data_IF_215378039190
#
_entry.id   IF_215378039190
#
_cell.length_a   1.000
_cell.length_b   1.000
_cell.length_c   1.000
_cell.angle_alpha   90.00
_cell.angle_beta   90.00
_cell.angle_gamma   90.00
#
_symmetry.space_group_name_H-M   'P 1'
#
loop_
_entity.id
_entity.type
_entity.pdbx_description
1 polymer ?
#
# COMPACT_ATOMS: atom_id res chain seq x y z
N UNK A 1 1.16 -13.20 -9.38
CA UNK A 1 0.82 -13.65 -11.24
C UNK A 1 1.56 -12.71 -12.44
N UNK A 2 0.61 -11.19 -12.10
CA UNK A 2 1.09 -10.35 -13.56
C UNK A 2 2.92 -10.28 -13.86
N UNK A 3 3.51 -10.20 -12.37
CA UNK A 3 5.42 -10.32 -12.80
C UNK A 3 5.49 -11.47 -13.45
N UNK A 4 5.61 -12.76 -13.03
CA UNK A 4 5.63 -13.89 -13.26
C UNK A 4 5.31 -14.20 -14.46
N UNK A 5 4.01 -13.66 -15.27
CA UNK A 5 3.87 -13.60 -16.40
C UNK A 5 4.54 -12.45 -17.34
N UNK A 6 5.05 -11.39 -16.78
CA UNK A 6 5.89 -10.32 -17.47
C UNK A 6 7.42 -11.08 -17.57
N UNK A 7 8.35 -11.74 -16.67
CA UNK A 7 9.34 -12.45 -16.93
C UNK A 7 9.38 -13.43 -17.79
N UNK A 8 8.27 -13.81 -17.99
CA UNK A 8 8.10 -15.02 -19.51
C UNK A 8 7.93 -14.24 -20.67
N UNK A 9 7.63 -12.73 -20.69
CA UNK A 9 7.58 -12.20 -21.60
C UNK A 9 6.50 -11.85 -22.24
N UNK A 10 5.37 -12.16 -21.08
CA UNK A 10 4.06 -11.62 -21.52
C UNK A 10 3.92 -10.29 -20.96
N UNK A 11 3.12 -9.42 -21.84
CA UNK A 11 2.81 -8.05 -21.95
C UNK A 11 1.29 -7.40 -20.86
N UNK A 12 1.60 -6.12 -20.05
CA UNK A 12 0.54 -6.14 -19.70
C UNK A 12 -0.07 -4.91 -20.11
N UNK A 13 -1.00 -4.50 -20.22
CA UNK A 13 -1.93 -3.19 -21.14
C UNK A 13 -2.87 -3.05 -20.01
N UNK A 14 -3.45 -1.71 -20.00
CA UNK A 14 -4.45 -1.16 -19.19
C UNK A 14 -5.30 -0.66 -20.37
N UNK A 15 -6.17 -0.90 -19.94
CA UNK A 15 -7.76 -0.70 -21.08
C UNK A 15 -8.39 0.45 -19.53
N UNK A 16 -8.26 1.81 -20.02
CA UNK A 16 -9.61 2.73 -19.32
C UNK A 16 -10.72 2.21 -19.91
N UNK A 17 -11.15 1.70 -20.78
CA UNK A 17 -12.39 1.26 -20.85
C UNK A 17 -13.30 -0.17 -20.18
N UNK A 18 -12.17 -0.65 -19.21
CA UNK A 18 -12.53 -1.51 -18.69
C UNK A 18 -13.19 -0.92 -17.18
N UNK A 19 -14.52 -0.99 -16.87
CA UNK A 19 -14.86 -0.72 -15.39
C UNK A 19 -15.22 -1.88 -14.31
N UNK A 20 -14.89 -1.90 -13.09
CA UNK A 20 -15.44 -2.61 -12.38
C UNK A 20 -15.91 -1.99 -10.95
N UNK A 21 -16.98 -2.11 -10.42
CA UNK A 21 -17.38 -2.01 -9.32
C UNK A 21 -16.96 -3.01 -8.23
N UNK A 22 -16.33 -2.26 -7.14
CA UNK A 22 -15.86 -3.26 -5.92
C UNK A 22 -16.58 -2.84 -4.51
N UNK A 23 -16.90 -3.23 -3.95
CA UNK A 23 -17.01 -2.45 -2.34
C UNK A 23 -16.07 -2.00 -1.81
N UNK A 24 -15.65 -1.18 -1.31
CA UNK A 24 -15.00 -0.32 -0.43
C UNK A 24 -14.77 -0.18 1.15
N UNK A 25 -13.68 -0.25 1.86
CA UNK A 25 -14.38 0.00 3.07
C UNK A 25 -14.83 1.01 3.98
N UNK A 26 -15.82 0.46 4.66
CA UNK A 26 -16.65 1.69 5.34
C UNK A 26 -16.30 2.20 6.93
N UNK A 27 -15.03 1.18 7.24
CA UNK A 27 -14.83 1.41 8.50
C UNK A 27 -12.95 2.26 8.63
N UNK A 28 -12.52 2.97 9.32
CA UNK A 28 -11.41 2.91 9.45
C UNK A 28 -10.54 1.81 10.00
N UNK A 29 -10.86 1.13 10.98
CA UNK A 29 -10.68 -0.14 10.69
C UNK A 29 -9.56 -1.05 9.44
N UNK A 30 -11.22 -1.27 8.94
CA UNK A 30 -10.81 -2.31 7.61
C UNK A 30 -10.24 -2.00 6.73
N UNK A 31 -10.43 -0.34 6.46
CA UNK A 31 -9.00 0.26 5.57
C UNK A 31 -7.86 0.46 5.87
N UNK A 32 -7.40 0.06 7.48
CA UNK A 32 -5.69 -0.15 7.60
C UNK A 32 -5.54 -1.45 7.41
N UNK A 33 -6.48 -2.90 7.64
CA UNK A 33 -6.76 -3.80 8.04
C UNK A 33 -6.53 -4.31 5.84
N UNK A 34 -7.29 -3.68 4.96
CA UNK A 34 -7.05 -3.98 3.68
C UNK A 34 -5.77 -3.08 3.14
N UNK A 35 -4.88 -2.01 3.23
CA UNK A 35 -4.08 -1.47 3.10
C UNK A 35 -2.87 -1.88 3.83
N UNK A 36 -2.89 -2.45 4.98
CA UNK A 36 -1.91 -3.53 5.52
C UNK A 36 -1.64 -4.57 3.97
N UNK A 37 -2.21 -4.77 3.86
CA UNK A 37 -2.40 -6.27 2.75
C UNK A 37 -1.49 -5.39 1.51
N UNK A 38 -1.71 -4.45 1.05
CA UNK A 38 -1.31 -3.70 -0.03
C UNK A 38 -0.21 -3.24 0.12
N UNK A 39 0.23 -2.31 1.11
CA UNK A 39 1.77 -2.29 1.12
C UNK A 39 2.58 -3.20 1.25
N UNK A 40 2.48 -4.80 2.06
CA UNK A 40 3.10 -6.03 2.16
C UNK A 40 3.08 -6.37 1.12
N UNK A 41 2.09 -6.38 -0.12
CA UNK A 41 2.06 -7.15 -1.67
C UNK A 41 3.04 -5.79 -2.93
N UNK A 42 3.10 -4.67 -2.29
CA UNK A 42 3.76 -4.18 -2.85
C UNK A 42 4.97 -4.19 -2.51
N UNK A 43 5.41 -4.28 -1.32
CA UNK A 43 7.08 -4.89 -1.11
C UNK A 43 7.60 -6.07 -1.57
N UNK A 44 6.57 -7.01 -1.52
CA UNK A 44 7.22 -8.13 -1.86
C UNK A 44 7.08 -8.29 -3.81
N UNK A 45 6.05 -7.68 -4.44
CA UNK A 45 6.49 -7.53 -5.58
C UNK A 45 7.32 -6.92 -6.52
N UNK A 46 7.82 -5.72 -5.54
CA UNK A 46 9.24 -4.64 -5.98
C UNK A 46 10.21 -5.95 -5.53
N UNK A 47 10.11 -6.60 -4.56
CA UNK A 47 11.83 -7.13 -4.35
C UNK A 47 11.61 -8.56 -5.43
N UNK A 48 10.01 -9.26 -6.23
CA UNK A 48 10.39 -10.17 -7.06
C UNK A 48 10.99 -9.15 -8.31
N UNK A 49 10.20 -8.21 -8.73
CA UNK A 49 11.21 -7.25 -9.87
C UNK A 49 11.88 -6.86 -9.84
N UNK A 50 13.34 -6.45 -8.91
CA UNK A 50 14.35 -6.02 -8.43
C UNK A 50 14.62 -7.55 -8.49
N UNK A 51 15.11 -9.15 -8.05
CA UNK A 51 15.59 -9.87 -7.81
C UNK A 51 15.64 -10.46 -9.40
N UNK A 52 14.57 -10.34 -11.11
CA UNK A 52 14.40 -10.85 -12.03
C UNK A 52 14.47 -9.50 -12.86
N UNK A 53 15.12 -8.63 -12.86
CA UNK A 53 15.35 -7.74 -13.15
C UNK A 53 16.24 -7.65 -14.59
N UNK A 54 17.03 -8.67 -15.07
CA UNK A 54 17.89 -8.94 -15.84
C UNK A 54 17.11 -9.57 -17.19
N UNK A 55 16.26 -10.60 -16.61
CA UNK A 55 15.34 -11.15 -16.95
C UNK A 55 13.99 -10.44 -17.79
N UNK A 56 13.40 -9.16 -16.93
CA UNK A 56 12.54 -8.69 -17.55
C UNK A 56 12.94 -7.82 -18.39
N UNK A 57 14.33 -7.07 -18.49
CA UNK A 57 14.48 -6.38 -19.49
C UNK A 57 14.91 -7.13 -20.65
N UNK A 58 14.98 -8.23 -20.73
CA UNK A 58 15.61 -8.70 -22.09
C UNK A 58 14.12 -9.73 -22.42
N UNK A 59 13.24 -10.42 -21.56
CA UNK A 59 12.61 -11.32 -22.29
C UNK A 59 10.84 -9.94 -22.39
N UNK A 60 11.43 -8.66 -21.89
CA UNK A 60 10.14 -7.91 -22.26
C UNK A 60 10.05 -6.22 -22.60
N UNK A 61 10.01 -6.47 -23.70
CA UNK A 61 10.01 -4.89 -24.54
C UNK A 61 9.62 -4.00 -23.91
N UNK A 62 8.85 -3.90 -23.27
CA UNK A 62 7.44 -2.74 -22.46
C UNK A 62 7.90 -2.72 -21.13
N UNK A 63 9.41 -3.45 -20.47
CA UNK A 63 10.12 -3.10 -19.21
C UNK A 63 12.08 -2.47 -20.05
N UNK A 64 11.17 -0.89 -19.70
CA UNK A 64 12.23 0.18 -20.05
C UNK A 64 12.95 0.50 -19.06
N UNK A 65 14.49 0.85 -18.90
CA UNK A 65 15.01 1.55 -18.28
C UNK A 65 14.71 2.30 -17.73
N UNK A 66 13.82 3.43 -17.86
CA UNK A 66 13.27 4.93 -17.55
C UNK A 66 12.07 4.11 -16.53
N UNK A 67 11.40 3.33 -16.72
CA UNK A 67 10.41 2.68 -16.05
C UNK A 67 10.70 1.56 -14.89
N UNK A 68 11.89 0.96 -15.25
CA UNK A 68 12.56 0.77 -13.79
C UNK A 68 13.16 1.69 -12.48
N UNK A 69 13.91 2.67 -13.41
CA UNK A 69 14.31 3.98 -12.65
C UNK A 69 13.01 4.70 -11.67
N UNK A 70 11.85 4.50 -12.57
CA UNK A 70 10.49 5.23 -11.80
C UNK A 70 10.30 4.24 -10.72
N UNK A 71 9.98 3.10 -11.15
CA UNK A 71 9.67 1.82 -10.14
C UNK A 71 10.43 2.04 -8.75
N UNK A 72 11.67 2.26 -9.11
CA UNK A 72 12.85 1.69 -7.85
C UNK A 72 12.58 3.71 -7.43
N UNK A 73 12.68 4.23 -8.00
CA UNK A 73 12.03 6.16 -7.08
C UNK A 73 10.97 5.95 -6.43
N UNK A 74 9.57 5.25 -6.78
CA UNK A 74 8.59 5.01 -6.44
C UNK A 74 8.91 4.34 -5.12
N UNK A 75 9.46 3.11 -5.12
CA UNK A 75 9.66 2.76 -3.60
C UNK A 75 10.57 3.23 -2.61
N UNK A 76 11.92 3.58 -3.34
CA UNK A 76 12.62 4.83 -2.04
C UNK A 76 12.33 6.00 -1.60
N UNK A 77 11.17 6.34 -2.54
CA UNK A 77 10.09 7.97 -1.91
C UNK A 77 9.30 7.02 -0.82
N UNK A 78 8.27 5.86 -0.78
CA UNK A 78 7.48 5.11 0.10
C UNK A 78 8.52 4.81 1.75
N UNK A 79 9.51 4.44 1.73
CA UNK A 79 10.60 4.09 2.74
C UNK A 79 10.69 5.35 3.39
N UNK A 80 11.25 6.39 2.35
CA UNK A 80 11.95 8.22 3.43
C UNK A 80 10.98 8.56 3.70
N UNK A 81 9.26 8.25 2.84
CA UNK A 81 8.07 9.13 3.77
C UNK A 81 7.95 9.25 4.79
N UNK A 82 8.02 8.29 5.47
CA UNK A 82 7.69 8.78 7.14
C UNK A 82 8.43 9.50 7.55
N UNK A 83 9.97 9.76 7.29
CA UNK A 83 10.22 10.63 7.96
C UNK A 83 10.06 12.35 7.20
N UNK A 84 9.80 12.15 6.22
CA UNK A 84 9.14 13.25 5.39
C UNK A 84 8.02 13.74 5.57
N UNK A 85 7.20 12.84 6.25
CA UNK A 85 5.62 13.60 7.00
C UNK A 85 6.55 14.30 8.23
N UNK A 86 6.82 13.28 9.13
CA UNK A 86 6.84 14.54 10.28
C UNK A 86 7.63 15.64 10.07
N UNK A 87 8.81 16.13 9.20
CA UNK A 87 9.23 17.01 8.78
C UNK A 87 8.21 17.86 8.52
N UNK A 88 7.21 17.65 7.22
CA UNK A 88 5.74 18.24 6.74
C UNK A 88 5.20 18.46 7.57
N UNK A 89 4.94 18.33 8.62
CA UNK A 89 4.43 18.48 9.96
C UNK A 89 5.16 19.03 10.94
N UNK A 90 6.07 19.46 11.26
CA UNK A 90 7.12 20.28 12.48
C UNK A 90 7.32 21.33 11.67
N UNK A 91 8.31 21.40 10.49
CA UNK A 91 8.05 22.58 10.02
C UNK A 91 7.29 23.42 9.16
N UNK A 92 5.88 22.82 8.98
CA UNK A 92 4.82 23.22 8.65
C UNK A 92 4.10 24.24 10.45
N UNK A 93 4.51 23.38 11.18
CA UNK A 93 3.93 24.32 12.26
C UNK A 93 5.12 25.48 12.91
N UNK A 94 6.33 24.85 12.52
CA UNK A 94 7.36 26.19 12.76
C UNK A 94 7.21 27.24 11.72
N UNK A 95 6.58 27.40 10.34
CA UNK A 95 6.89 28.08 9.38
C UNK A 95 5.44 29.08 9.40
N UNK A 96 4.19 28.42 10.07
CA UNK A 96 2.65 28.67 9.94
C UNK A 96 2.35 29.13 11.08
N UNK A 97 2.95 28.55 12.38
CA UNK A 97 2.30 28.93 13.42
C UNK A 97 3.47 29.33 14.80
N UNK A 98 4.69 29.41 14.13
CA UNK A 98 5.90 30.02 14.79
C UNK A 98 6.08 29.19 15.74
N UNK A 99 5.76 27.89 15.73
CA UNK A 99 6.01 26.88 17.05
C UNK A 99 7.55 26.23 16.60
N UNK A 100 8.15 26.62 17.36
CA UNK A 100 9.90 25.75 17.20
C UNK A 100 9.82 24.33 16.50
N UNK A 101 10.53 24.50 15.32
CA UNK A 101 10.90 23.32 14.67
C UNK A 101 11.25 22.05 15.42
N UNK A 102 12.60 22.59 16.49
CA UNK A 102 13.19 22.27 17.55
C UNK A 102 13.31 21.32 18.70
N UNK A 103 11.49 21.54 19.52
CA UNK A 103 10.44 21.40 20.03
C UNK A 103 9.51 20.93 19.85
N UNK A 104 9.30 20.80 18.42
CA UNK A 104 7.87 19.62 17.86
C UNK A 104 8.57 18.52 17.23
N UNK A 105 9.89 18.68 16.57
CA UNK A 105 10.45 17.59 16.16
C UNK A 105 10.24 16.17 17.11
N UNK A 106 10.91 16.13 18.12
CA UNK A 106 11.60 15.47 18.23
C UNK A 106 10.63 14.50 19.52
N UNK A 107 9.72 15.57 19.97
CA UNK A 107 8.91 14.80 20.92
C UNK A 107 7.71 14.20 19.51
N UNK A 108 7.26 14.19 18.45
CA UNK A 108 6.62 13.51 17.66
C UNK A 108 7.36 12.46 16.76
N UNK A 109 8.84 12.62 16.98
CA UNK A 109 9.21 11.31 16.11
C UNK A 109 9.36 9.81 17.55
N UNK A 110 9.10 10.58 18.84
CA UNK A 110 9.41 9.94 19.97
C UNK A 110 7.59 9.06 20.19
N UNK A 111 6.50 9.74 19.51
CA UNK A 111 4.93 9.04 19.65
C UNK A 111 5.17 8.13 18.80
N UNK A 112 6.03 8.73 17.03
CA UNK A 112 5.98 7.30 16.14
C UNK A 112 6.81 5.87 16.60
N UNK A 113 8.12 6.14 17.22
CA UNK A 113 8.88 4.93 18.14
C UNK A 113 7.91 4.50 19.04
N UNK A 114 7.27 4.99 20.02
CA UNK A 114 6.57 4.50 20.70
C UNK A 114 5.17 3.73 19.88
N UNK A 115 4.41 4.49 18.47
CA UNK A 115 3.49 3.91 18.25
C UNK A 115 4.44 2.07 17.28
N UNK A 116 5.05 2.25 17.26
CA UNK A 116 5.72 1.33 16.57
C UNK A 116 5.97 0.23 17.47
N UNK A 117 6.68 0.26 18.27
CA UNK A 117 6.77 -0.28 19.53
C UNK A 117 5.00 -1.02 20.21
N UNK A 118 4.29 -0.36 20.52
CA UNK A 118 2.78 -0.58 20.45
C UNK A 118 2.17 -1.82 19.37
N UNK A 119 2.55 -1.48 18.17
CA UNK A 119 2.16 -2.21 17.01
C UNK A 119 3.08 -3.41 17.31
N UNK A 120 4.02 -3.74 17.36
CA UNK A 120 5.15 -4.89 17.91
C UNK A 120 4.09 -5.66 19.59
N UNK A 121 3.97 -4.95 20.09
CA UNK A 121 3.77 -6.26 21.75
C UNK A 121 2.34 -6.00 21.85
N UNK A 122 1.33 -5.25 21.38
CA UNK A 122 0.26 -5.06 22.22
C UNK A 122 -0.79 -6.06 21.16
N UNK A 123 -1.67 -6.10 21.34
CA UNK A 123 -3.06 -6.68 20.51
C UNK A 123 -3.82 -5.61 19.35
N UNK A 124 -4.54 -6.59 18.39
CA UNK A 124 -4.61 -6.26 17.13
C UNK A 124 -6.21 -5.02 17.65
N UNK A 125 -6.56 -4.59 18.47
CA UNK A 125 -7.52 -4.20 19.22
C UNK A 125 -6.81 -2.81 19.65
N UNK A 126 -6.49 -2.68 20.50
CA UNK A 126 -5.11 -1.23 20.82
C UNK A 126 -4.66 -1.23 19.92
N UNK A 127 -3.53 -1.91 18.91
CA UNK A 127 -3.31 -1.26 17.95
C UNK A 127 -4.48 -0.20 17.23
N UNK A 128 -5.59 -1.19 16.69
CA UNK A 128 -6.69 -0.36 15.84
C UNK A 128 -6.88 0.87 16.88
N UNK A 129 -7.20 1.22 17.86
CA UNK A 129 -7.39 2.14 18.74
C UNK A 129 -6.60 3.06 18.93
N UNK A 130 -5.39 3.27 18.95
CA UNK A 130 -4.36 3.86 19.17
C UNK A 130 -3.94 4.70 17.64
N UNK A 131 -4.01 3.73 16.61
CA UNK A 131 -3.96 4.49 15.30
C UNK A 131 -5.40 5.39 14.99
N UNK A 132 -6.35 5.09 15.86
CA UNK A 132 -6.99 5.78 15.15
C UNK A 132 -7.27 7.15 15.71
N UNK A 133 -6.95 7.28 17.24
CA UNK A 133 -6.69 8.68 18.24
C UNK A 133 -5.58 9.39 17.47
N UNK A 134 -4.27 8.40 16.60
CA UNK A 134 -3.52 9.21 15.93
C UNK A 134 -3.91 9.84 15.02
N UNK A 135 -4.87 9.17 14.04
CA UNK A 135 -5.04 9.18 13.30
C UNK A 135 -6.02 10.84 12.94
N UNK A 136 -6.76 11.15 14.19
CA UNK A 136 -7.24 12.26 14.37
C UNK A 136 -6.43 13.50 14.84
N UNK A 137 -5.76 13.17 15.57
CA UNK A 137 -4.40 14.40 16.13
C UNK A 137 -3.90 14.82 15.29
N UNK A 138 -2.98 13.59 14.40
CA UNK A 138 -1.99 13.82 13.65
C UNK A 138 -2.42 14.91 12.46
N UNK A 139 -4.37 14.08 11.81
CA UNK A 139 -4.73 14.62 10.55
C UNK A 139 -5.23 16.02 11.07
N UNK A 140 -6.11 16.06 11.98
CA UNK A 140 -6.16 17.85 12.16
C UNK A 140 -5.46 18.83 12.23
N UNK A 141 -3.95 18.35 12.62
CA UNK A 141 -2.90 18.84 13.05
C UNK A 141 -2.46 19.70 11.77
N UNK A 142 -2.41 18.19 10.30
CA UNK A 142 -1.78 18.56 9.43
C UNK A 142 -2.58 19.48 8.24
N UNK A 143 -3.76 19.26 8.78
CA UNK A 143 -5.40 20.23 8.00
C UNK A 143 -4.81 21.46 8.21
N UNK A 144 -4.39 22.08 9.87
CA UNK A 144 -4.74 23.46 10.07
C UNK A 144 -3.28 23.59 9.51
N UNK A 145 -2.17 23.07 9.20
CA UNK A 145 -0.45 23.52 8.72
C UNK A 145 -1.59 23.80 7.22
N UNK A 146 -1.98 23.01 6.55
CA UNK A 146 -2.15 23.08 5.22
C UNK A 146 -3.02 24.16 5.01
N UNK A 147 -4.00 24.56 5.80
CA UNK A 147 -5.08 25.78 5.49
C UNK A 147 -4.39 27.03 6.00
N UNK A 148 -3.66 27.00 7.34
CA UNK A 148 -3.21 27.88 7.44
C UNK A 148 -1.70 28.46 6.29
N UNK A 149 -0.92 27.80 5.96
CA UNK A 149 0.16 27.57 4.92
C UNK A 149 -0.47 27.61 3.96
N UNK A 150 -1.93 27.53 2.98
CA UNK A 150 -1.84 28.25 1.95
C UNK A 150 -2.55 29.57 1.98
N UNK A 151 -3.68 29.92 3.26
CA UNK A 151 -3.30 31.29 3.16
C UNK A 151 -2.02 32.06 3.92
N UNK A 152 -1.15 31.92 4.32
CA UNK A 152 0.34 32.66 4.43
C UNK A 152 0.81 33.14 3.09
N UNK A 153 0.69 31.85 2.26
CA UNK A 153 1.48 31.70 0.83
C UNK A 153 0.27 32.93 0.07
N UNK A 154 -0.82 32.80 0.05
CA UNK A 154 -1.66 33.48 -1.15
C UNK A 154 -1.14 35.24 -0.39
N UNK A 155 -1.31 35.86 0.84
CA UNK A 155 -1.26 36.44 1.88
C UNK A 155 0.60 37.70 1.18
N UNK A 156 1.19 36.63 1.13
CA UNK A 156 2.57 36.41 0.56
C UNK A 156 2.69 37.19 -0.78
N UNK A 157 2.01 36.06 -1.68
CA UNK A 157 1.82 36.48 -3.28
C UNK A 157 1.40 38.04 -3.52
N UNK A 158 0.37 38.53 -2.51
CA UNK A 158 -0.38 39.70 -2.98
C UNK A 158 0.66 40.68 -2.45
N UNK A 159 1.39 40.56 -1.55
CA UNK A 159 2.13 41.41 -0.76
C UNK A 159 3.75 41.72 -2.18
N UNK A 160 3.86 40.79 -2.49
CA UNK A 160 4.71 40.85 -3.37
C UNK A 160 4.67 41.57 -4.48
N UNK A 161 3.14 41.21 -4.96
CA UNK A 161 2.21 41.70 -6.17
C UNK A 161 2.19 43.58 -5.68
N UNK A 162 2.21 44.11 -4.47
CA UNK A 162 2.61 45.42 -4.41
C UNK A 162 3.30 45.98 -4.42
N UNK A 163 4.69 45.05 -3.70
CA UNK A 163 6.06 45.37 -3.76
C UNK A 163 6.81 45.91 -5.55
N UNK A 164 5.74 44.86 -6.75
CA UNK A 164 6.63 45.24 -8.16
C UNK A 164 7.09 44.27 -8.38
N UNK A 165 8.34 43.55 -7.64
CA UNK A 165 9.56 42.47 -7.28
C UNK A 165 9.30 41.22 -7.30
N UNK A 166 8.83 40.79 -8.62
CA UNK A 166 8.50 39.41 -9.21
C UNK A 166 9.92 38.72 -8.68
N UNK A 167 10.06 38.11 -7.47
CA UNK A 167 11.40 37.03 -7.83
C UNK A 167 10.23 35.48 -7.68
N UNK A 168 11.40 34.36 -7.96
CA UNK A 168 10.87 32.94 -8.03
C UNK A 168 11.05 32.31 -6.54
N UNK A 169 9.35 32.02 -5.83
CA UNK A 169 9.66 31.85 -4.44
C UNK A 169 8.90 30.95 -4.82
N UNK A 170 9.36 30.14 -3.46
CA UNK A 170 9.10 28.63 -2.98
C UNK A 170 7.14 28.51 -3.28
N UNK A 171 6.47 29.56 -3.01
CA UNK A 171 5.17 29.75 -3.45
C UNK A 171 4.17 28.62 -4.43
N UNK A 172 5.36 29.09 -5.25
CA UNK A 172 5.40 28.45 -6.86
C UNK A 172 5.47 27.15 -7.05
N UNK A 173 6.18 26.13 -6.21
CA UNK A 173 6.34 24.35 -5.87
C UNK A 173 5.05 23.86 -5.42
N UNK A 174 4.73 24.46 -4.89
CA UNK A 174 2.86 24.19 -3.94
C UNK A 174 2.02 24.06 -4.82
N UNK A 175 2.08 25.87 -5.60
CA UNK A 175 1.28 26.34 -6.52
C UNK A 175 1.53 24.96 -7.79
N UNK A 176 2.69 25.05 -8.37
CA UNK A 176 2.92 23.59 -9.07
C UNK A 176 1.98 22.72 -9.73
N UNK A 177 2.34 22.63 -8.01
CA UNK A 177 1.57 20.76 -7.18
C UNK A 177 0.04 20.73 -7.44
N UNK A 178 -0.38 22.12 -7.13
CA UNK A 178 -1.88 22.22 -6.86
C UNK A 178 -2.16 22.03 -8.62
N UNK A 179 -1.48 23.01 -9.28
CA UNK A 179 -2.22 23.38 -11.09
C UNK A 179 -2.11 21.84 -11.56
N UNK A 180 -0.71 21.06 -11.00
CA UNK A 180 -0.80 19.59 -11.48
C UNK A 180 -2.50 18.62 -11.22
N UNK A 181 -2.78 18.57 -10.21
CA UNK A 181 -3.86 17.76 -9.88
C UNK A 181 -5.50 18.67 -10.67
N UNK A 182 -5.26 20.26 -10.99
CA UNK A 182 -6.29 20.77 -11.62
C UNK A 182 -5.86 20.46 -12.77
N UNK A 183 -4.85 20.28 -13.48
CA UNK A 183 -4.41 19.46 -14.68
C UNK A 183 -5.11 18.00 -15.14
N UNK A 184 -4.88 17.10 -13.58
CA UNK A 184 -5.10 15.91 -13.78
C UNK A 184 -6.68 15.49 -13.90
N UNK A 185 -7.20 16.25 -13.40
CA UNK A 185 -9.09 16.46 -13.20
C UNK A 185 -9.82 16.87 -14.73
N UNK A 186 -8.70 17.99 -15.41
CA UNK A 186 -9.38 18.55 -16.34
C UNK A 186 -9.34 17.45 -17.55
N UNK A 187 -7.70 16.52 -17.58
CA UNK A 187 -7.70 15.25 -18.45
C UNK A 187 -8.23 14.38 -18.32
N UNK A 188 -9.06 14.30 -16.83
CA UNK A 188 -10.64 13.16 -16.51
C UNK A 188 -11.53 13.60 -16.28
N UNK A 189 -12.37 14.28 -17.31
CA UNK A 189 -13.55 14.81 -16.82
C UNK A 189 -14.57 14.18 -16.07
N UNK A 190 -14.36 12.40 -16.49
CA UNK A 190 -15.59 11.28 -15.64
C UNK A 190 -15.29 11.57 -14.15
N UNK A 191 -13.85 11.58 -13.76
CA UNK A 191 -13.24 11.34 -12.44
C UNK A 191 -13.26 12.42 -11.82
N UNK A 192 -13.33 14.00 -12.50
CA UNK A 192 -13.11 15.28 -11.68
C UNK A 192 -13.48 15.38 -10.77
N UNK A 193 -14.94 15.00 -10.57
CA UNK A 193 -15.47 15.15 -8.94
C UNK A 193 -15.14 14.97 -8.22
N UNK A 194 -13.65 14.12 -8.08
CA UNK A 194 -12.84 13.10 -6.97
C UNK A 194 -12.19 14.02 -6.33
N UNK A 195 -12.04 15.83 -6.53
CA UNK A 195 -11.23 16.97 -6.12
C UNK A 195 -11.96 17.14 -5.47
N UNK A 196 -13.66 16.94 -5.14
CA UNK A 196 -13.79 17.58 -3.53
C UNK A 196 -13.12 16.74 -2.52
N UNK A 197 -13.03 15.34 -2.88
CA UNK A 197 -12.72 14.55 -1.34
C UNK A 197 -11.25 14.89 -1.10
N UNK A 198 -10.31 16.05 -1.89
CA UNK A 198 -9.19 16.56 -1.54
C UNK A 198 -8.85 16.80 0.03
N UNK A 199 -10.14 17.26 1.07
CA UNK A 199 -10.20 17.66 2.25
C UNK A 199 -9.80 16.45 3.08
N UNK A 200 -10.85 15.54 2.90
CA UNK A 200 -10.25 14.13 3.50
C UNK A 200 -9.02 13.09 2.99
N UNK A 201 -8.78 13.95 2.28
CA UNK A 201 -7.06 12.91 2.08
C UNK A 201 -6.19 13.80 2.27
N UNK A 202 -6.21 15.35 3.00
CA UNK A 202 -5.14 15.98 3.38
C UNK A 202 -5.27 15.60 5.11
N UNK A 203 -6.74 15.45 5.24
CA UNK A 203 -6.89 14.97 7.07
C UNK A 203 -6.05 13.43 6.87
N UNK A 204 -6.04 12.10 6.07
CA UNK A 204 -5.66 11.16 6.15
C UNK A 204 -4.40 10.98 6.00
N UNK A 205 -3.54 11.94 5.05
CA UNK A 205 -2.50 12.15 4.86
C UNK A 205 -1.01 11.74 5.69
N UNK A 206 -1.61 12.22 6.94
CA UNK A 206 0.05 11.18 8.30
C UNK A 206 -0.28 10.26 8.71
N UNK A 207 -2.15 9.78 8.63
CA UNK A 207 -1.99 7.74 9.18
C UNK A 207 -1.31 7.16 7.86
N UNK A 208 -2.06 7.79 6.74
CA UNK A 208 -1.71 6.99 5.21
C UNK A 208 -0.15 7.00 5.09
N UNK A 209 1.08 8.19 5.53
CA UNK A 209 2.38 8.18 5.34
C UNK A 209 3.17 8.36 6.64
N UNK A 210 2.78 7.90 7.57
CA UNK A 210 3.31 7.73 9.00
C UNK A 210 3.08 6.71 9.51
N UNK A 211 1.62 6.31 9.61
CA UNK A 211 1.41 5.48 10.51
C UNK A 211 1.04 4.04 10.44
N UNK A 212 0.83 4.30 8.37
CA UNK A 212 0.23 2.93 7.98
C UNK A 212 1.38 2.05 7.82
N UNK A 213 2.42 2.68 7.36
CA UNK A 213 3.89 1.56 7.14
C UNK A 213 4.05 1.08 8.04
N UNK A 214 4.12 1.86 9.03
CA UNK A 214 4.62 1.12 10.32
C UNK A 214 3.14 0.14 10.83
N UNK A 215 2.15 0.23 10.86
CA UNK A 215 1.44 -0.61 11.34
C UNK A 215 1.06 -1.84 10.03
N UNK A 216 1.49 -1.53 8.89
CA UNK A 216 1.56 -2.80 7.70
C UNK A 216 2.86 -3.90 7.92
N UNK A 217 4.17 -3.42 8.45
CA UNK A 217 4.90 -4.29 8.66
C UNK A 217 4.94 -4.82 10.00
N UNK A 218 4.32 -4.07 10.44
CA UNK A 218 4.42 -4.88 12.52
C UNK A 218 3.40 -5.89 12.50
N UNK A 219 2.71 -5.59 11.65
CA UNK A 219 1.18 -7.64 11.33
C UNK A 219 1.49 -7.65 9.97
N UNK A 220 2.39 -8.15 9.65
CA UNK A 220 3.08 -9.09 8.54
C UNK A 220 2.62 -10.86 8.91
N UNK A 221 2.85 -10.57 10.11
CA UNK A 221 2.42 -12.19 10.68
C UNK A 221 0.82 -12.24 10.94
N UNK A 222 0.43 -11.54 10.30
CA UNK A 222 -1.31 -11.40 10.61
C UNK A 222 -1.69 -11.36 8.56
N UNK A 223 -2.11 -13.10 8.61
CA UNK A 223 -2.23 -13.77 7.11
C UNK A 223 -3.65 -13.70 7.01
N UNK A 224 -4.88 -13.10 8.06
CA UNK A 224 -5.96 -13.43 7.61
C UNK A 224 -6.13 -12.29 6.31
N UNK A 225 -7.03 -13.49 5.41
CA UNK A 225 -8.10 -12.56 4.49
C UNK A 225 -9.54 -12.17 5.00
N UNK A 226 -9.73 -11.60 4.99
CA UNK A 226 -11.24 -10.88 5.25
C UNK A 226 -12.54 -11.77 4.64
N UNK A 227 -13.36 -12.11 5.32
CA UNK A 227 -14.47 -13.10 4.67
C UNK A 227 -13.86 -14.62 4.39
N UNK A 228 -12.95 -14.98 4.05
CA UNK A 228 -12.66 -16.76 3.15
C UNK A 228 -12.50 -17.60 4.63
N UNK A 229 -11.45 -17.11 5.71
CA UNK A 229 -10.32 -17.88 6.45
C UNK A 229 -11.39 -17.94 7.88
N UNK A 230 -12.47 -16.86 7.91
CA UNK A 230 -12.89 -16.33 9.38
C UNK A 230 -14.13 -17.48 9.33
N UNK A 231 -14.81 -17.98 7.98
CA UNK A 231 -15.84 -18.77 7.70
C UNK A 231 -15.61 -20.06 7.51
N UNK A 232 -15.68 -20.35 9.32
CA UNK A 232 -15.58 -21.85 9.51
C UNK A 232 -17.14 -22.35 9.00
N UNK A 233 -16.76 -23.38 7.88
CA UNK A 233 -18.29 -23.95 7.65
C UNK A 233 -18.91 -24.44 9.06
N UNK A 234 -20.31 -23.71 9.43
CA UNK A 234 -20.82 -24.01 10.13
C UNK A 234 -21.53 -24.99 9.42
N UNK A 235 -21.47 -26.44 10.55
CA UNK A 235 -21.12 -27.55 10.11
C UNK A 235 -22.61 -28.15 10.07
N UNK A 236 -23.31 -28.23 8.97
CA UNK A 236 -24.63 -28.37 8.67
C UNK A 236 -25.28 -29.64 9.93
N UNK A 237 -26.02 -29.17 10.35
CA UNK A 237 -26.71 -29.79 11.74
C UNK A 237 -27.19 -31.03 11.17
N UNK A 238 -26.52 -32.22 11.35
CA UNK A 238 -26.27 -33.37 10.71
C UNK A 238 -27.63 -34.06 11.97
N UNK A 239 -29.05 -34.26 11.50
CA UNK A 239 -30.56 -34.44 12.57
C UNK A 239 -30.17 -36.26 12.33
N UNK A 240 -29.08 -36.74 11.93
CA UNK A 240 -29.31 -38.39 11.92
C UNK A 240 -28.20 -39.03 12.24
N UNK A 241 -27.62 -38.87 13.71
CA UNK A 241 -26.73 -39.84 14.41
C UNK A 241 -27.68 -40.23 15.59
N UNK A 242 -27.97 -41.47 15.45
CA UNK A 242 -28.52 -42.31 17.24
C UNK A 242 -27.84 -42.10 17.72
N UNK A 243 -28.52 -41.84 19.16
CA UNK A 243 -27.85 -41.20 20.82
C UNK A 243 -26.59 -42.01 20.94
N UNK A 244 -25.31 -41.63 21.16
CA UNK A 244 -24.18 -41.71 21.00
C UNK A 244 -23.83 -40.52 22.86
N UNK A 245 -24.80 -39.86 23.47
CA UNK A 245 -24.78 -39.44 24.61
C UNK A 245 -24.22 -39.94 25.50
N UNK A 246 -23.80 -41.86 26.02
CA UNK A 246 -23.45 -41.95 26.92
C UNK A 246 -22.21 -42.56 26.88
N UNK A 247 -21.58 -41.75 25.97
CA UNK A 247 -19.61 -41.98 26.11
C UNK A 247 -19.01 -40.68 26.62
N UNK A 248 -19.48 -39.45 26.14
CA UNK A 248 -19.07 -38.14 26.03
C UNK A 248 -18.84 -37.69 27.82
N UNK A 249 -20.27 -38.19 28.54
CA UNK A 249 -20.20 -38.03 29.85
C UNK A 249 -18.91 -38.07 30.78
N UNK A 250 -18.26 -39.10 30.48
CA UNK A 250 -17.07 -39.68 31.31
C UNK A 250 -15.90 -38.79 31.06
N UNK A 251 -15.99 -38.04 29.73
CA UNK A 251 -14.40 -37.14 29.71
C UNK A 251 -14.49 -35.68 30.00
N UNK A 252 -15.76 -34.97 30.66
CA UNK A 252 -15.83 -33.85 30.68
C UNK A 252 -15.42 -33.55 32.35
N UNK A 253 -14.36 -34.30 33.14
CA UNK A 253 -14.12 -33.75 34.24
C UNK A 253 -12.60 -33.15 34.94
N UNK A 254 -11.94 -33.02 34.05
CA UNK A 254 -10.79 -32.36 33.91
C UNK A 254 -10.47 -31.61 32.95
N UNK A 255 -10.25 -30.22 32.75
CA UNK A 255 -9.53 -29.72 32.18
C UNK A 255 -9.63 -28.09 32.31
N UNK A 256 -9.29 -27.26 33.27
CA UNK A 256 -9.24 -25.28 33.68
C UNK A 256 -9.08 -24.76 32.46
N UNK A 257 -9.95 -24.24 32.08
CA UNK A 257 -10.23 -23.02 30.91
C UNK A 257 -8.82 -21.87 30.94
N UNK A 258 -7.67 -22.22 29.71
CA UNK A 258 -7.29 -20.88 29.39
C UNK A 258 -7.17 -21.37 28.29
N UNK A 259 -7.27 -21.44 26.54
CA UNK A 259 -6.61 -21.44 25.53
C UNK A 259 -7.30 -20.51 24.45
N UNK A 260 -7.31 -19.56 24.20
CA UNK A 260 -8.01 -19.16 22.36
C UNK A 260 -6.73 -19.20 21.21
N UNK A 261 -6.48 -20.27 21.18
CA UNK A 261 -5.70 -20.55 20.49
C UNK A 261 -6.43 -21.93 19.85
N UNK A 262 -6.98 -23.15 21.04
CA UNK A 262 -7.51 -24.45 20.55
C UNK A 262 -8.63 -24.57 19.52
N UNK A 263 -8.66 -23.41 18.40
CA UNK A 263 -10.02 -23.69 18.02
C UNK A 263 -10.04 -24.27 16.21
N UNK A 264 -8.54 -24.17 15.90
CA UNK A 264 -7.92 -24.74 14.77
C UNK A 264 -7.77 -26.40 15.04
N UNK A 265 -6.97 -26.39 16.46
CA UNK A 265 -6.68 -28.00 16.85
C UNK A 265 -7.69 -28.79 16.73
N UNK A 266 -8.80 -28.11 17.40
CA UNK A 266 -10.49 -29.12 17.16
C UNK A 266 -10.86 -29.13 16.43
N UNK A 267 -10.99 -28.36 15.53
CA UNK A 267 -11.36 -28.69 14.06
C UNK A 267 -10.58 -30.18 13.45
N UNK A 268 -8.91 -29.48 13.78
CA UNK A 268 -7.92 -30.86 12.79
C UNK A 268 -8.73 -31.83 13.28
N UNK A 269 -8.45 -32.38 15.17
CA UNK A 269 -9.32 -33.32 15.42
C UNK A 269 -10.49 -33.83 15.36
N UNK A 270 -11.06 -32.55 14.91
CA UNK A 270 -13.26 -32.65 14.39
C UNK A 270 -12.70 -33.46 13.67
N UNK A 271 -12.19 -32.83 12.21
CA UNK A 271 -11.83 -33.35 10.45
C UNK A 271 -11.31 -34.67 10.76
N UNK A 272 -10.33 -34.64 11.76
CA UNK A 272 -9.31 -36.05 11.69
C UNK A 272 -10.41 -37.56 12.05
N UNK A 273 -11.00 -36.77 12.73
CA UNK A 273 -12.17 -37.72 13.54
C UNK A 273 -13.42 -38.16 12.32
N UNK A 274 -13.72 -37.45 11.79
CA UNK A 274 -14.42 -37.30 10.75
C UNK A 274 -14.36 -38.49 9.42
N UNK A 275 -12.37 -37.33 9.03
CA UNK A 275 -12.17 -37.99 7.71
C UNK A 275 -11.66 -39.74 7.68
N UNK A 276 -11.91 -40.33 7.07
CA UNK A 276 -11.35 -41.76 6.97
C UNK A 276 -10.02 -41.70 5.94
N UNK A 277 -9.64 -42.24 6.42
CA UNK A 277 -8.04 -42.74 5.57
C UNK A 277 -8.38 -42.88 4.40
N UNK A 278 -8.43 -42.69 2.92
CA UNK A 278 -8.69 -42.95 1.80
C UNK A 278 -9.07 -44.01 1.51
N UNK A 279 -7.47 -45.12 1.72
CA UNK A 279 -7.66 -46.63 1.79
C UNK A 279 -8.97 -47.52 1.97
N UNK A 280 -10.12 -46.63 2.99
CA UNK A 280 -11.33 -47.21 3.52
C UNK A 280 -12.50 -46.59 2.73
N UNK A 281 -12.09 -45.88 1.76
CA UNK A 281 -12.92 -45.32 1.01
C UNK A 281 -13.82 -46.46 -0.38
N UNK A 282 -15.02 -46.14 -0.86
CA UNK A 282 -15.02 -47.07 -1.79
C UNK A 282 -14.10 -46.69 -3.35
N UNK A 283 -14.32 -47.85 -3.84
CA UNK A 283 -13.78 -48.30 -5.25
C UNK A 283 -13.55 -47.05 -6.05
N UNK A 284 -14.87 -45.89 -5.79
CA UNK A 284 -14.91 -44.90 -6.43
C UNK A 284 -14.60 -44.26 -6.67
N UNK A 285 -14.11 -43.57 -4.39
CA UNK A 285 -13.21 -42.84 -4.26
C UNK A 285 -11.80 -43.08 -4.13
N UNK A 286 -11.48 -43.98 -4.18
CA UNK A 286 -10.16 -44.40 -4.70
C UNK A 286 -9.80 -44.06 -6.49
N UNK A 287 -10.45 -44.44 -7.08
CA UNK A 287 -10.11 -43.68 -8.20
C UNK A 287 -9.77 -42.33 -8.33
N UNK A 288 -10.90 -41.67 -8.19
CA UNK A 288 -11.13 -40.33 -8.00
C UNK A 288 -10.02 -39.64 -7.56
N UNK A 289 -9.72 -40.29 -6.58
CA UNK A 289 -7.68 -39.97 -5.82
C UNK A 289 -6.81 -40.22 -6.62
N UNK A 290 -6.85 -41.45 -7.09
CA UNK A 290 -5.58 -41.79 -8.21
C UNK A 290 -5.55 -40.98 -9.58
N UNK A 291 -6.98 -40.71 -9.93
CA UNK A 291 -7.08 -39.32 -11.06
C UNK A 291 -6.51 -37.88 -10.73
N UNK A 292 -6.96 -37.61 -9.49
CA UNK A 292 -6.63 -36.42 -8.90
C UNK A 292 -4.82 -36.31 -8.80
N UNK A 293 -4.51 -37.06 -8.25
CA UNK A 293 -3.04 -37.08 -7.67
C UNK A 293 -2.11 -37.60 -9.22
N UNK A 294 -2.87 -38.26 -10.36
CA UNK A 294 -2.34 -38.03 -11.62
C UNK A 294 -2.38 -36.60 -12.75
N UNK A 295 -3.41 -36.26 -11.96
CA UNK A 295 -3.54 -34.81 -12.75
C UNK A 295 -2.80 -34.11 -11.76
N UNK A 296 -2.79 -34.04 -10.81
CA UNK A 296 -1.29 -33.06 -10.11
C UNK A 296 -0.22 -33.13 -10.27
N UNK A 297 0.18 -34.30 -10.62
CA UNK A 297 1.72 -34.54 -10.68
C UNK A 297 1.59 -34.29 -12.38
N UNK A 298 1.17 -34.66 -13.40
CA UNK A 298 0.90 -33.79 -14.90
C UNK A 298 1.29 -32.64 -15.12
N UNK A 299 0.15 -32.10 -13.84
CA UNK A 299 0.47 -30.59 -14.55
C UNK A 299 0.85 -29.55 -13.82
N UNK A 300 1.48 -30.01 -12.24
CA UNK A 300 1.71 -29.17 -11.50
C UNK A 300 3.15 -29.72 -10.93
N UNK A 301 3.73 -31.04 -11.31
CA UNK A 301 4.32 -31.87 -11.07
C UNK A 301 4.63 -31.97 -9.21
N UNK A 302 6.13 -32.85 -9.03
CA UNK A 302 6.25 -33.24 -7.56
C UNK A 302 6.41 -31.84 -6.77
N UNK A 303 7.70 -31.14 -7.36
CA UNK A 303 7.79 -30.28 -6.52
C UNK A 303 7.54 -28.85 -6.41
N UNK A 304 5.98 -29.32 -6.30
CA UNK A 304 5.17 -27.81 -5.97
C UNK A 304 5.37 -27.13 -4.82
N UNK A 305 5.85 -25.98 -4.40
CA UNK A 305 6.28 -25.48 -3.21
C UNK A 305 4.58 -25.00 -2.33
N UNK A 306 4.65 -26.08 -1.48
CA UNK A 306 3.45 -25.71 -0.75
C UNK A 306 3.34 -24.68 0.12
N UNK A 307 4.75 -24.00 0.54
CA UNK A 307 4.95 -23.23 1.77
C UNK A 307 5.60 -23.93 2.34
N UNK A 308 6.09 -23.01 3.64
CA UNK A 308 6.40 -23.74 4.88
C UNK A 308 5.12 -24.46 5.77
N UNK A 309 5.90 -24.84 6.88
CA UNK A 309 4.23 -25.12 7.78
C UNK A 309 4.02 -24.41 8.27
N UNK A 310 2.51 -23.99 8.82
CA UNK A 310 2.43 -22.57 9.46
C UNK A 310 3.02 -21.85 10.64
N UNK A 311 3.75 -23.12 11.47
CA UNK A 311 3.88 -22.56 12.73
C UNK A 311 5.87 -21.82 11.85
N UNK A 312 6.13 -22.62 11.02
CA UNK A 312 7.58 -21.98 11.00
C UNK A 312 7.29 -20.76 10.18
N UNK A 313 6.16 -20.98 9.79
CA UNK A 313 6.10 -19.74 8.49
C UNK A 313 5.81 -18.25 9.68
N UNK A 314 5.15 -18.41 10.52
CA UNK A 314 5.20 -17.00 11.88
C UNK A 314 6.37 -16.69 12.16
N UNK A 315 7.30 -18.29 12.76
CA UNK A 315 8.36 -17.98 13.20
C UNK A 315 9.46 -16.77 12.19
N UNK A 316 9.14 -17.30 10.91
CA UNK A 316 10.22 -16.50 10.13
C UNK A 316 9.67 -15.28 9.52
N UNK A 317 8.14 -15.17 9.61
CA UNK A 317 7.39 -13.62 9.64
C UNK A 317 8.04 -12.89 10.62
N UNK A 318 8.06 -13.40 11.83
CA UNK A 318 8.30 -12.21 13.00
C UNK A 318 9.69 -12.39 13.11
N UNK A 319 10.75 -13.07 12.83
CA UNK A 319 11.94 -12.70 12.28
C UNK A 319 11.92 -10.96 11.50
N UNK A 320 11.20 -11.62 10.42
CA UNK A 320 11.12 -11.18 9.14
C UNK A 320 10.36 -9.45 9.46
N UNK A 321 9.34 -9.21 10.48
CA UNK A 321 8.83 -8.02 10.87
C UNK A 321 9.98 -7.07 11.11
N UNK A 322 11.11 -8.11 12.44
CA UNK A 322 11.27 -7.15 13.32
C UNK A 322 12.70 -6.38 12.93
N UNK A 323 13.28 -6.87 11.42
CA UNK A 323 14.66 -6.99 11.09
C UNK A 323 13.55 -5.77 10.10
N UNK A 324 12.62 -6.07 9.70
CA UNK A 324 12.12 -4.82 8.24
C UNK A 324 11.86 -3.63 9.16
N UNK A 325 11.17 -3.61 10.06
CA UNK A 325 10.56 -2.65 10.48
C UNK A 325 11.57 -2.01 11.45
N UNK A 326 12.56 -2.93 12.25
CA UNK A 326 13.74 -1.94 12.49
C UNK A 326 14.81 -1.06 11.35
N UNK A 327 14.54 -1.87 10.23
CA UNK A 327 15.19 -1.07 9.05
C UNK A 327 14.37 0.36 8.70
N UNK A 328 12.97 0.18 8.35
CA UNK A 328 12.35 1.42 8.08
C UNK A 328 12.90 2.24 8.62
N UNK A 329 12.70 2.03 10.64
CA UNK A 329 12.49 3.13 11.69
C UNK A 329 14.34 3.71 11.47
N UNK A 330 15.03 3.00 11.42
CA UNK A 330 16.46 3.28 11.54
C UNK A 330 17.02 4.46 9.95
N UNK A 331 16.15 3.83 8.80
CA UNK A 331 16.22 4.46 7.89
C UNK A 331 15.38 6.36 7.64
N UNK A 332 14.43 6.10 8.42
CA UNK A 332 13.65 6.96 8.33
C UNK A 332 14.04 8.09 9.69
N UNK A 333 14.83 7.83 10.67
CA UNK A 333 15.56 8.73 11.53
C UNK A 333 16.90 9.25 11.27
N UNK A 334 17.82 8.38 9.95
CA UNK A 334 18.77 8.91 9.45
C UNK A 334 18.27 10.34 8.78
N UNK A 335 17.28 9.63 7.53
CA UNK A 335 16.55 10.63 6.44
C UNK A 335 16.00 11.79 7.20
N UNK A 336 15.68 11.85 8.70
CA UNK A 336 14.54 12.71 9.24
C UNK A 336 15.81 13.67 10.19
N UNK A 337 16.98 13.26 10.36
CA UNK A 337 18.62 13.69 10.74
C UNK A 337 18.44 14.42 9.33
N UNK A 338 19.00 13.85 8.46
CA UNK A 338 19.67 14.50 7.36
C UNK A 338 18.53 15.81 7.06
N UNK A 339 17.31 15.81 7.09
CA UNK A 339 16.73 16.97 6.07
C UNK A 339 16.28 17.99 7.29
N UNK A 340 16.05 17.44 8.70
CA UNK A 340 16.62 18.34 10.29
C UNK A 340 17.74 19.09 9.79
N UNK A 341 19.07 18.81 9.65
CA UNK A 341 19.93 19.42 9.12
C UNK A 341 20.00 20.31 8.64
N UNK A 342 19.33 20.17 7.24
CA UNK A 342 19.27 21.23 6.04
C UNK A 342 17.98 22.22 6.68
N UNK A 343 17.29 22.00 7.56
CA UNK A 343 15.86 22.86 7.92
C UNK A 343 16.65 23.66 8.97
N UNK A 344 17.75 23.18 10.22
CA UNK A 344 18.01 24.37 11.34
C UNK A 344 19.08 25.06 10.48
N UNK A 345 20.12 24.11 9.64
CA UNK A 345 21.55 24.49 9.13
C UNK A 345 21.39 26.40 8.32
N UNK A 346 20.03 26.59 7.98
CA UNK A 346 20.41 27.45 7.31
C UNK A 346 19.15 28.98 8.11
N UNK A 347 19.86 30.15 8.63
CA UNK A 347 19.26 31.02 9.40
C UNK A 347 18.38 31.61 8.88
N UNK A 348 18.14 31.77 7.43
CA UNK A 348 16.66 32.74 6.94
C UNK A 348 15.53 31.40 6.61
N UNK A 349 14.99 31.76 7.29
CA UNK A 349 13.29 31.24 6.91
C UNK A 349 12.86 30.83 5.62
N UNK A 350 13.24 31.99 4.70
CA UNK A 350 13.21 31.74 3.42
C UNK A 350 13.77 30.62 2.84
N UNK A 351 15.69 30.97 3.06
CA UNK A 351 16.21 29.72 2.61
C UNK A 351 15.78 28.19 3.41
N UNK A 352 15.67 28.10 4.09
CA UNK A 352 15.28 26.84 5.47
C UNK A 352 14.15 25.98 3.99
N UNK A 353 12.97 26.83 3.64
CA UNK A 353 12.34 26.13 3.06
C UNK A 353 12.51 26.00 1.58
N UNK A 354 13.36 26.52 1.10
CA UNK A 354 14.24 26.65 -0.58
C UNK A 354 14.68 25.47 0.04
N UNK A 355 15.48 24.89 0.50
CA UNK A 355 16.24 23.79 0.62
C UNK A 355 15.33 22.51 0.55
N UNK A 356 14.45 22.41 1.84
CA UNK A 356 13.67 21.83 1.96
C UNK A 356 12.90 20.95 0.57
N UNK A 357 12.34 22.53 0.29
CA UNK A 357 11.09 21.78 -1.04
C UNK A 357 12.22 21.87 -2.10
N UNK A 358 13.20 22.50 -2.62
CA UNK A 358 14.19 21.93 -3.80
C UNK A 358 14.57 20.89 -3.27
N UNK A 359 15.13 19.60 -2.24
CA UNK A 359 15.17 18.62 -1.96
C UNK A 359 14.10 17.66 -2.60
N UNK A 360 13.16 18.04 -1.38
CA UNK A 360 11.46 17.31 -1.72
C UNK A 360 11.07 17.24 -3.36
N UNK A 361 11.35 18.34 -3.56
CA UNK A 361 10.45 18.75 -5.02
C UNK A 361 11.39 17.58 -5.96
N UNK A 362 12.92 17.58 -5.62
CA UNK A 362 13.80 17.09 -6.35
C UNK A 362 13.05 15.23 -6.70
N UNK A 363 13.16 14.77 -5.34
CA UNK A 363 12.49 13.36 -4.99
C UNK A 363 10.97 12.39 -5.30
N UNK A 364 10.33 13.53 -5.28
CA UNK A 364 8.89 13.49 -5.62
C UNK A 364 8.71 13.87 -6.88
N UNK A 365 9.36 15.15 -7.60
CA UNK A 365 8.55 15.66 -8.87
C UNK A 365 9.07 14.81 -9.80
N UNK A 366 10.19 14.57 -9.52
CA UNK A 366 10.86 13.73 -10.40
C UNK A 366 9.74 12.39 -10.84
N UNK A 367 8.39 11.91 -9.65
CA UNK A 367 7.87 10.61 -10.04
C UNK A 367 6.73 11.58 -10.71
N UNK A 368 6.20 13.11 -10.36
CA UNK A 368 5.09 13.59 -10.54
C UNK A 368 5.10 14.09 -12.23
N UNK A 369 6.29 14.63 -12.86
CA UNK A 369 6.30 14.68 -13.94
C UNK A 369 6.64 13.11 -14.80
N UNK A 370 7.32 12.30 -14.46
CA UNK A 370 6.34 11.13 -15.06
C UNK A 370 5.34 10.36 -15.28
N UNK A 371 4.64 10.85 -14.36
CA UNK A 371 3.04 10.48 -13.80
C UNK A 371 2.19 11.46 -15.07
N UNK A 372 2.30 12.62 -14.87
CA UNK A 372 1.87 13.36 -15.82
C UNK A 372 1.97 13.92 -17.06
N UNK A 373 3.57 13.33 -17.50
CA UNK A 373 3.56 12.84 -19.33
C UNK A 373 3.08 11.64 -19.58
N UNK A 374 2.93 10.75 -18.89
CA UNK A 374 2.64 9.21 -18.83
C UNK A 374 0.43 9.47 -19.02
N UNK A 375 0.19 10.28 -18.41
CA UNK A 375 -1.14 10.60 -18.49
C UNK A 375 -1.75 11.45 -19.76
N UNK A 376 -0.90 12.29 -19.86
CA UNK A 376 -1.16 13.21 -20.95
C UNK A 376 -0.86 12.76 -22.26
N UNK A 377 -0.04 11.42 -22.65
CA UNK A 377 0.80 10.98 -23.68
C UNK A 377 -1.02 10.04 -23.61
N UNK A 378 -1.34 9.20 -22.97
CA UNK A 378 -2.36 8.33 -23.02
C UNK A 378 -3.37 8.80 -23.15
N UNK A 379 -4.17 10.01 -22.59
CA UNK A 379 -5.14 11.17 -22.92
C UNK A 379 -5.02 11.43 -24.32
N UNK A 380 -3.75 11.84 -24.63
CA UNK A 380 -4.03 12.68 -26.46
C UNK A 380 -4.11 11.15 -27.47
N UNK A 381 -3.21 9.88 -27.11
CA UNK A 381 -3.44 8.89 -27.75
C UNK A 381 -5.22 8.34 -27.84
N UNK A 382 -5.65 8.57 -26.86
CA UNK A 382 -7.06 8.02 -26.88
C UNK A 382 -8.03 9.11 -27.83
N UNK A 383 -7.56 10.48 -27.55
CA UNK A 383 -8.13 11.42 -27.93
C UNK A 383 -8.55 11.39 -29.64
N UNK A 384 -7.05 10.68 -29.78
CA UNK A 384 -6.73 10.86 -31.36
C UNK A 384 -7.16 9.41 -31.78
N UNK A 385 -7.36 8.55 -31.30
CA UNK A 385 -7.83 7.56 -31.76
C UNK A 385 -9.77 7.48 -31.77
N UNK A 386 -10.18 8.36 -30.88
CA UNK A 386 -11.64 8.49 -30.82
C UNK A 386 -11.60 9.18 -32.53
N UNK A 387 -11.40 10.33 -32.66
CA UNK A 387 -11.11 10.97 -33.98
C UNK A 387 -10.98 10.32 -35.01
N UNK A 388 -9.97 9.45 -35.24
CA UNK A 388 -9.74 8.50 -36.33
C UNK A 388 -10.97 7.66 -36.88
N UNK A 389 -11.42 6.55 -35.59
CA UNK A 389 -12.86 6.18 -35.30
C UNK A 389 -13.81 6.93 -35.91
N UNK A 390 -14.32 8.18 -35.53
CA UNK A 390 -14.90 8.95 -36.15
C UNK A 390 -15.34 9.55 -37.18
N UNK A 391 -13.71 9.76 -37.85
CA UNK A 391 -13.42 10.71 -39.10
C UNK A 391 -13.29 9.00 -40.06
N UNK A 392 -13.31 7.72 -39.80
CA UNK A 392 -12.28 7.23 -40.80
C UNK A 392 -13.86 6.18 -40.62
N UNK A 393 -14.54 5.68 -39.69
CA UNK A 393 -15.57 4.64 -39.13
C UNK A 393 -14.49 3.19 -38.50
N UNK A 394 -15.14 2.19 -39.10
CA UNK A 394 -14.04 1.52 -38.94
C UNK A 394 -12.97 0.82 -39.92
N UNK A 395 -12.59 1.41 -40.27
CA UNK A 395 -11.11 1.62 -41.88
C UNK A 395 -10.23 1.91 -40.57
N UNK A 396 -9.83 1.61 -39.52
CA UNK A 396 -8.73 1.99 -38.64
C UNK A 396 -7.51 2.70 -39.74
N UNK A 397 -6.78 3.43 -39.57
CA UNK A 397 -5.13 3.73 -40.72
C UNK A 397 -4.58 3.34 -40.30
N UNK A 398 -3.87 2.39 -41.25
CA UNK A 398 -2.62 1.30 -40.97
C UNK A 398 -1.78 1.73 -40.15
N UNK A 399 -1.38 2.97 -39.83
CA UNK A 399 -0.72 3.24 -38.71
C UNK A 399 -0.51 2.84 -37.47
N UNK A 400 -1.99 2.84 -36.87
CA UNK A 400 -2.44 2.03 -35.75
C UNK A 400 -2.09 0.87 -36.25
N UNK A 401 -2.60 0.06 -36.73
CA UNK A 401 -2.17 -1.26 -37.18
C UNK A 401 -0.32 -1.99 -37.28
N UNK A 402 0.25 -0.78 -37.80
CA UNK A 402 1.45 -0.76 -37.85
C UNK A 402 2.26 -0.91 -36.42
N UNK A 403 1.42 -0.11 -35.41
CA UNK A 403 1.95 -0.14 -34.00
C UNK A 403 1.70 -0.98 -33.24
N UNK A 404 0.39 -2.07 -33.56
CA UNK A 404 0.05 -3.29 -32.90
C UNK A 404 1.22 -4.29 -33.14
N UNK A 405 1.04 -4.52 -34.52
CA UNK A 405 2.15 -5.35 -35.45
C UNK A 405 4.11 -5.46 -35.28
N UNK A 406 4.27 -4.14 -35.20
CA UNK A 406 5.73 -4.16 -34.88
C UNK A 406 6.52 -4.09 -33.35
N UNK A 407 5.47 -4.14 -32.77
CA UNK A 407 5.98 -4.01 -31.23
C UNK A 407 5.80 -5.35 -30.78
#
# INVERSE_FOLDING_TARGET
MATLMMINGWRLRYSAFADNTTYCPDTCQEFFKQRRRWILSDIANLILVVQNMPRLLRNNQCFSLVYVLYLLNMFMNNVITPGTAIVMITAGMDLVFDVPYIYTTPPLAIVVYLYAFVCTRYSSQVQSGMTSVLTVVLGTTFTSVAVWGSYKIVDGMISEIGDGHFHFQQHYIILMLTVSLLYAALVHPRECHQIAYGLAYLFIFPAMHLLLPIYSIANIIDQSWGTRDTQRAKIPKLKCVPNLKKLMKWRKKKIPVDLREDSNLDIQQMVNSIARPMQDGSTQELQENVFWEELRHRLLGNDVNIGLQRVELAEQLEQLRNRSLLGLMMINAVWLGVLSYFYVGVDSPLARLNLYGLISGALYGFTLVIQLIGMTICRVQHVLLMMARYLYGDIIPAWIWLKEKKR
#
